data_IF_202685908124
#
_entry.id   IF_202685908124
#
_cell.length_a   1.000
_cell.length_b   1.000
_cell.length_c   1.000
_cell.angle_alpha   90.00
_cell.angle_beta   90.00
_cell.angle_gamma   90.00
#
_symmetry.space_group_name_H-M   'P 1'
#
loop_
_entity.id
_entity.type
_entity.pdbx_description
1 polymer ?
#
# COMPACT_ATOMS: atom_id res chain seq x y z
N UNK A 1 6.71 45.82 -16.40
CA UNK A 1 6.70 44.31 -16.21
C UNK A 1 7.27 44.50 -14.52
N UNK A 2 6.92 45.01 -13.46
CA UNK A 2 7.32 44.72 -12.17
C UNK A 2 6.04 43.59 -11.36
N UNK A 3 5.97 42.39 -11.15
CA UNK A 3 5.91 41.34 -11.00
C UNK A 3 5.62 41.36 -9.32
N UNK A 4 4.76 41.89 -8.86
CA UNK A 4 4.62 41.92 -6.97
C UNK A 4 4.25 40.85 -7.28
N UNK A 5 5.21 40.04 -6.42
CA UNK A 5 4.43 38.10 -5.96
C UNK A 5 3.87 38.98 -4.80
N UNK A 6 2.39 39.04 -4.03
CA UNK A 6 1.34 39.18 -3.51
C UNK A 6 1.79 37.52 -3.22
N UNK A 7 0.85 37.38 -2.09
CA UNK A 7 0.67 36.22 -1.51
C UNK A 7 -0.51 35.46 -2.17
N UNK A 8 -0.40 34.32 -3.00
CA UNK A 8 -1.25 33.78 -3.56
C UNK A 8 -2.22 32.89 -2.46
N UNK A 9 -3.46 33.80 -2.20
CA UNK A 9 -4.42 32.70 -1.72
C UNK A 9 -4.90 31.55 -2.09
N UNK A 10 -4.82 30.73 -0.95
CA UNK A 10 -4.94 29.62 -0.71
C UNK A 10 -4.04 28.23 -1.91
N UNK A 11 -2.87 29.02 -2.11
CA UNK A 11 -1.47 27.80 -2.31
C UNK A 11 -1.29 27.64 -1.56
N UNK A 12 -0.94 27.80 0.07
CA UNK A 12 -0.75 27.20 1.21
C UNK A 12 -2.11 25.59 1.18
N UNK A 13 -3.12 25.76 0.57
CA UNK A 13 -4.20 24.41 0.73
C UNK A 13 -3.36 23.27 -0.03
N UNK A 14 -2.91 23.85 -1.82
CA UNK A 14 -2.30 23.02 -2.40
C UNK A 14 -1.10 22.71 -1.93
N UNK A 15 -0.32 23.24 -1.71
CA UNK A 15 1.05 22.91 -1.09
C UNK A 15 0.83 21.82 0.38
N UNK A 16 -0.52 22.11 1.00
CA UNK A 16 -0.72 21.10 2.16
C UNK A 16 -0.89 20.00 1.55
N UNK A 17 -1.58 19.98 0.60
CA UNK A 17 -2.63 18.42 -0.03
C UNK A 17 -1.42 17.92 -0.99
N UNK A 18 -0.49 18.54 -1.88
CA UNK A 18 0.42 17.95 -2.34
C UNK A 18 1.69 17.78 -2.11
N UNK A 19 2.84 18.57 -0.82
CA UNK A 19 3.90 18.62 -0.53
C UNK A 19 3.46 16.68 0.22
N UNK A 20 2.48 16.96 1.38
CA UNK A 20 2.66 14.79 1.33
C UNK A 20 2.84 14.04 0.83
N UNK A 21 2.73 14.02 -0.50
CA UNK A 21 2.23 12.95 -1.48
C UNK A 21 3.69 13.06 -1.89
N UNK A 22 4.47 14.15 -2.15
CA UNK A 22 5.95 14.38 -2.46
C UNK A 22 6.71 13.30 -1.73
N UNK A 23 6.73 13.08 -0.66
CA UNK A 23 7.72 12.72 0.21
C UNK A 23 7.21 11.07 -0.11
N UNK A 24 5.82 10.50 -0.80
CA UNK A 24 5.99 9.40 -1.04
C UNK A 24 6.05 8.94 -2.74
N UNK A 25 6.59 9.70 -3.19
CA UNK A 25 6.66 9.57 -4.51
C UNK A 25 8.40 9.67 -4.51
N UNK A 26 9.48 10.54 -3.70
CA UNK A 26 10.77 10.70 -3.42
C UNK A 26 11.14 9.39 -2.59
N UNK A 27 10.58 8.45 -1.65
CA UNK A 27 10.26 7.56 -1.47
C UNK A 27 10.77 6.62 -1.98
N UNK A 28 9.42 6.18 -2.53
CA UNK A 28 9.06 5.40 -4.03
C UNK A 28 10.39 5.01 -5.05
N UNK A 29 10.14 6.09 -5.26
CA UNK A 29 11.85 6.36 -6.40
C UNK A 29 13.33 6.33 -5.44
N UNK A 30 13.44 6.69 -4.45
CA UNK A 30 14.59 6.07 -4.00
C UNK A 30 14.82 4.72 -3.77
N UNK A 31 13.73 4.03 -3.26
CA UNK A 31 13.60 2.56 -3.25
C UNK A 31 13.90 1.85 -4.80
N UNK A 32 13.13 2.60 -5.70
CA UNK A 32 13.05 2.35 -7.11
C UNK A 32 14.38 2.31 -7.78
N UNK A 33 15.12 3.27 -7.61
CA UNK A 33 16.55 3.52 -8.05
C UNK A 33 17.39 2.41 -7.05
N UNK A 34 17.18 1.95 -6.00
CA UNK A 34 18.34 0.90 -5.60
C UNK A 34 18.04 -0.69 -5.75
N UNK A 35 16.44 -0.52 -5.62
CA UNK A 35 16.01 -1.92 -6.49
C UNK A 35 16.77 -2.49 -8.53
N UNK A 36 16.40 -1.17 -8.82
CA UNK A 36 17.04 -1.28 -10.31
C UNK A 36 18.50 -1.27 -10.43
N UNK A 37 19.35 -0.48 -9.52
CA UNK A 37 21.01 -0.41 -9.22
C UNK A 37 21.14 -1.77 -8.99
N UNK A 38 20.42 -2.76 -8.18
CA UNK A 38 20.69 -4.27 -7.98
C UNK A 38 20.14 -5.17 -9.01
N UNK A 39 19.48 -4.93 -9.71
CA UNK A 39 18.63 -5.71 -10.51
C UNK A 39 20.07 -5.66 -11.79
N UNK A 40 20.49 -4.45 -12.32
CA UNK A 40 21.45 -3.86 -13.13
C UNK A 40 22.66 -4.45 -12.56
N UNK A 41 23.11 -4.36 -10.76
CA UNK A 41 24.57 -5.28 -10.74
C UNK A 41 24.84 -6.55 -10.69
N UNK A 42 23.48 -6.95 -10.89
CA UNK A 42 23.57 -8.71 -10.75
C UNK A 42 23.45 -9.30 -12.19
N UNK A 43 23.07 -8.31 -12.91
CA UNK A 43 22.80 -8.91 -14.21
C UNK A 43 24.31 -8.89 -15.15
N UNK A 44 24.92 -7.44 -14.71
CA UNK A 44 26.57 -7.38 -14.78
C UNK A 44 27.57 -8.37 -14.50
N UNK A 45 26.91 -8.72 -13.05
CA UNK A 45 27.83 -10.22 -12.43
C UNK A 45 27.93 -10.86 -13.07
N UNK A 46 26.51 -11.74 -13.56
CA UNK A 46 26.57 -12.76 -14.14
C UNK A 46 27.27 -13.14 -15.29
N UNK A 47 26.88 -11.89 -16.48
CA UNK A 47 27.65 -12.04 -17.87
C UNK A 47 29.36 -11.62 -17.56
N UNK A 48 29.98 -11.18 -16.38
CA UNK A 48 31.42 -11.23 -16.34
C UNK A 48 31.79 -12.14 -15.56
N UNK A 49 31.15 -13.27 -15.11
CA UNK A 49 31.37 -14.33 -14.04
C UNK A 49 32.99 -15.19 -14.31
N UNK A 50 33.78 -14.53 -15.44
CA UNK A 50 35.08 -15.39 -16.11
C UNK A 50 35.60 -14.18 -15.29
N UNK A 51 35.44 -13.10 -15.36
CA UNK A 51 36.54 -11.61 -15.13
C UNK A 51 37.12 -11.90 -13.38
N UNK A 52 36.51 -12.55 -12.59
CA UNK A 52 37.14 -12.40 -11.01
C UNK A 52 37.65 -11.27 -10.42
N UNK A 53 39.25 -10.93 -10.15
CA UNK A 53 39.47 -9.99 -9.62
C UNK A 53 39.44 -8.61 -10.27
N UNK A 54 39.33 -8.88 -11.40
CA UNK A 54 39.24 -7.68 -12.27
C UNK A 54 38.27 -6.87 -12.09
N UNK A 55 37.03 -7.58 -12.68
CA UNK A 55 35.75 -6.76 -12.05
C UNK A 55 35.47 -6.26 -10.70
N UNK A 56 36.57 -6.47 -9.71
CA UNK A 56 35.96 -6.00 -8.31
C UNK A 56 37.48 -4.62 -8.57
N UNK A 57 38.32 -5.04 -9.16
CA UNK A 57 39.23 -3.63 -9.21
C UNK A 57 38.36 -2.34 -10.35
N UNK A 58 37.80 -2.52 -11.68
CA UNK A 58 37.13 -2.15 -12.33
C UNK A 58 35.74 -1.03 -11.53
N UNK A 59 35.47 -1.72 -10.36
CA UNK A 59 34.50 -0.70 -9.75
C UNK A 59 34.88 0.22 -9.20
N UNK A 60 36.22 0.68 -8.93
CA UNK A 60 36.93 1.34 -8.34
C UNK A 60 36.87 2.96 -8.99
N UNK A 61 37.02 2.99 -10.44
CA UNK A 61 36.74 4.22 -11.42
C UNK A 61 35.32 4.53 -11.29
N UNK A 62 34.65 3.35 -11.19
CA UNK A 62 33.24 3.96 -11.21
C UNK A 62 32.51 4.60 -10.35
N UNK A 63 33.08 4.32 -8.21
CA UNK A 63 32.49 4.77 -7.78
C UNK A 63 33.29 5.76 -7.72
N UNK A 64 34.56 6.34 -7.88
CA UNK A 64 35.32 7.70 -8.11
C UNK A 64 34.14 8.85 -8.95
N UNK A 65 33.65 8.38 -10.49
CA UNK A 65 33.03 8.97 -11.45
C UNK A 65 31.38 9.24 -11.01
N UNK A 66 30.82 7.94 -10.11
CA UNK A 66 29.53 8.43 -9.11
C UNK A 66 30.12 9.33 -8.15
N UNK A 67 30.98 9.86 -7.62
CA UNK A 67 31.42 10.67 -6.67
C UNK A 67 31.76 12.04 -6.92
N UNK A 68 32.20 12.24 -8.42
CA UNK A 68 32.44 13.53 -9.54
C UNK A 68 31.04 13.82 -9.50
N UNK A 69 29.93 12.87 -9.90
CA UNK A 69 28.65 13.48 -10.09
C UNK A 69 27.88 13.55 -8.95
N UNK A 70 27.45 13.57 -7.72
CA UNK A 70 27.42 13.72 -7.00
C UNK A 70 27.95 15.07 -5.92
N UNK A 71 29.28 15.03 -6.04
CA UNK A 71 30.09 16.12 -5.78
C UNK A 71 29.61 17.41 -6.71
N UNK A 72 29.22 17.01 -7.86
CA UNK A 72 28.92 18.39 -8.91
C UNK A 72 27.56 18.73 -8.47
N UNK A 73 26.50 17.81 -8.50
CA UNK A 73 25.15 17.85 -8.00
C UNK A 73 25.02 19.08 -5.98
N UNK A 74 25.80 18.44 -5.52
CA UNK A 74 26.34 19.42 -4.11
C UNK A 74 26.29 20.58 -4.77
N UNK A 75 27.64 20.88 -5.51
CA UNK A 75 28.57 22.08 -5.55
C UNK A 75 27.31 23.17 -5.99
N UNK A 76 26.24 22.79 -7.03
CA UNK A 76 25.36 23.01 -7.80
C UNK A 76 23.72 23.59 -7.00
N UNK A 77 23.53 23.12 -5.83
CA UNK A 77 22.71 22.84 -5.02
C UNK A 77 22.91 23.67 -4.08
N UNK A 78 24.26 24.06 -3.20
CA UNK A 78 24.57 24.79 -2.64
C UNK A 78 24.97 26.24 -3.55
N UNK A 79 25.84 26.11 -4.43
CA UNK A 79 25.48 27.78 -5.78
C UNK A 79 24.22 28.32 -5.68
N UNK A 80 23.44 27.75 -5.91
CA UNK A 80 22.56 28.11 -6.64
C UNK A 80 21.29 29.37 -6.12
N UNK A 81 21.19 29.17 -4.81
CA UNK A 81 20.86 30.14 -3.59
C UNK A 81 21.67 31.48 -3.37
N UNK A 82 23.02 31.02 -3.58
CA UNK A 82 23.47 32.33 -3.63
C UNK A 82 23.59 33.02 -4.96
N UNK A 83 23.81 32.49 -5.62
CA UNK A 83 23.39 33.05 -7.16
C UNK A 83 21.96 33.98 -7.46
N UNK A 84 20.81 33.28 -6.87
CA UNK A 84 19.25 33.50 -7.03
C UNK A 84 19.16 34.72 -6.30
N UNK A 85 19.58 35.02 -5.05
CA UNK A 85 19.73 36.00 -3.90
C UNK A 85 20.25 37.34 -4.72
N UNK A 86 21.32 37.00 -5.46
CA UNK A 86 21.96 38.53 -6.39
C UNK A 86 21.19 39.48 -6.56
N UNK A 87 19.67 39.39 -6.87
CA UNK A 87 18.73 39.39 -7.27
C UNK A 87 18.14 40.66 -6.45
N UNK A 88 17.86 40.27 -5.53
CA UNK A 88 17.70 40.49 -4.29
C UNK A 88 18.37 41.70 -3.76
N UNK A 89 20.10 41.14 -3.76
CA UNK A 89 20.82 42.44 -3.23
C UNK A 89 21.13 43.24 -3.69
N UNK A 90 20.94 43.45 -5.12
CA UNK A 90 20.91 44.48 -6.32
C UNK A 90 19.28 45.23 -6.19
N UNK A 91 18.53 44.96 -5.19
CA UNK A 91 17.43 45.75 -5.57
C UNK A 91 17.75 47.15 -4.43
N UNK A 92 17.32 48.48 -5.12
CA UNK A 92 17.32 49.69 -4.71
C UNK A 92 18.48 50.36 -4.80
N UNK A 93 19.56 49.51 -5.08
CA UNK A 93 21.21 49.82 -5.51
C UNK A 93 21.02 49.93 -7.11
N UNK A 94 22.11 50.88 -7.27
CA UNK A 94 22.29 51.33 -8.70
C UNK A 94 23.21 50.07 -9.28
N UNK A 95 22.46 49.83 -10.54
CA UNK A 95 22.75 48.45 -11.08
C UNK A 95 24.07 48.97 -12.09
N UNK A 96 24.79 48.51 -11.76
CA UNK A 96 26.32 48.60 -12.43
C UNK A 96 27.04 47.25 -13.06
N UNK A 97 27.73 46.98 -13.85
CA UNK A 97 28.20 45.52 -14.18
C UNK A 97 29.13 45.19 -13.32
N UNK A 98 29.71 46.02 -12.56
CA UNK A 98 30.89 45.97 -11.69
C UNK A 98 30.58 45.47 -10.64
N UNK A 99 29.37 46.06 -9.63
CA UNK A 99 28.11 45.65 -8.83
C UNK A 99 27.95 43.81 -8.95
N UNK A 100 27.64 43.56 -9.71
CA UNK A 100 27.01 41.93 -10.39
C UNK A 100 28.43 41.16 -10.21
N UNK A 101 29.51 41.59 -11.07
CA UNK A 101 30.70 40.80 -11.01
C UNK A 101 31.00 40.15 -9.86
N UNK A 102 31.10 41.32 -8.80
CA UNK A 102 31.08 40.88 -7.66
C UNK A 102 30.69 40.16 -6.67
N UNK A 103 29.09 40.62 -6.54
CA UNK A 103 28.32 39.35 -6.20
C UNK A 103 27.93 38.59 -6.52
N UNK A 104 28.51 38.15 -8.15
CA UNK A 104 28.66 36.84 -8.41
C UNK A 104 30.22 36.24 -7.77
N UNK A 105 30.93 36.93 -7.92
CA UNK A 105 32.38 36.14 -7.14
C UNK A 105 32.19 35.88 -5.55
N UNK A 106 31.51 36.84 -5.05
CA UNK A 106 31.31 36.33 -3.51
C UNK A 106 30.21 35.50 -3.87
N UNK A 107 29.49 34.46 -4.31
CA UNK A 107 28.46 33.48 -4.12
C UNK A 107 29.09 32.66 -4.31
N UNK A 108 30.45 32.54 -5.24
CA UNK A 108 31.10 31.37 -5.60
C UNK A 108 32.25 31.06 -4.91
N UNK A 109 32.52 31.92 -3.87
CA UNK A 109 33.35 32.05 -2.85
C UNK A 109 32.89 31.65 -1.42
N UNK A 110 31.73 31.72 -1.12
CA UNK A 110 31.05 31.39 0.23
C UNK A 110 31.84 30.10 0.30
N UNK A 111 32.80 30.02 1.90
CA UNK A 111 32.79 28.93 2.72
C UNK A 111 32.11 27.17 2.24
N UNK A 112 31.02 27.59 2.16
CA UNK A 112 30.28 25.93 1.35
C UNK A 112 30.11 25.89 0.54
N UNK A 113 30.39 26.85 -0.94
CA UNK A 113 30.39 26.85 -1.56
C UNK A 113 32.17 26.29 -2.23
N UNK A 114 32.92 27.11 -1.55
CA UNK A 114 34.34 26.87 -1.65
C UNK A 114 34.56 25.22 -1.33
N UNK A 115 33.87 24.86 0.30
CA UNK A 115 34.43 23.21 0.02
C UNK A 115 33.66 22.34 -0.34
N UNK A 116 32.56 22.78 -1.37
CA UNK A 116 32.00 21.79 -2.58
C UNK A 116 32.45 21.71 -3.41
N UNK A 117 33.63 22.74 -3.69
CA UNK A 117 34.12 22.95 -5.22
C UNK A 117 35.70 21.91 -4.59
N UNK A 118 35.84 22.42 -3.77
CA UNK A 118 37.50 21.62 -2.87
C UNK A 118 37.32 20.01 -3.68
N UNK A 119 35.90 19.22 -2.68
CA UNK A 119 35.70 17.78 -2.37
C UNK A 119 35.47 17.25 -3.71
N UNK A 120 34.59 18.45 -4.88
CA UNK A 120 34.47 17.83 -6.28
C UNK A 120 35.71 17.91 -7.09
N UNK A 121 36.87 18.87 -6.76
CA UNK A 121 38.16 18.93 -7.65
C UNK A 121 38.88 17.67 -6.77
N UNK A 122 38.83 17.31 -5.49
CA UNK A 122 39.57 15.67 -5.54
C UNK A 122 38.85 14.53 -5.86
N UNK A 123 37.70 14.15 -6.71
CA UNK A 123 36.87 13.30 -6.63
C UNK A 123 37.39 13.52 -8.41
N UNK A 124 37.37 14.32 -9.10
CA UNK A 124 37.53 14.23 -9.78
C UNK A 124 39.23 14.01 -10.74
N UNK A 125 39.61 14.33 -9.91
CA UNK A 125 41.57 13.93 -9.93
C UNK A 125 41.86 12.51 -9.69
N UNK A 126 40.74 12.23 -8.50
CA UNK A 126 40.76 11.11 -7.79
C UNK A 126 40.25 9.95 -9.38
N UNK A 127 39.03 10.26 -9.88
CA UNK A 127 38.88 9.38 -10.94
C UNK A 127 39.64 9.74 -12.02
N UNK A 128 40.10 10.63 -12.47
CA UNK A 128 41.31 11.08 -13.54
C UNK A 128 41.93 9.79 -13.33
N UNK A 129 43.27 9.63 -12.22
CA UNK A 129 43.97 9.06 -12.38
C UNK A 129 43.62 7.51 -11.91
N UNK A 130 42.52 7.27 -11.10
CA UNK A 130 41.99 6.20 -11.60
C UNK A 130 41.62 4.85 -12.68
N UNK A 131 40.93 6.24 -13.67
CA UNK A 131 40.87 5.56 -15.11
C UNK A 131 42.19 5.49 -15.73
N UNK A 132 43.37 6.54 -15.72
CA UNK A 132 44.88 6.40 -16.54
C UNK A 132 45.13 4.86 -15.68
N UNK A 133 45.66 4.54 -14.53
CA UNK A 133 45.97 3.82 -13.93
C UNK A 133 45.31 2.44 -14.83
N UNK A 134 43.86 2.02 -14.78
CA UNK A 134 42.92 1.30 -15.59
C UNK A 134 43.22 0.69 -17.02
N UNK A 135 43.27 2.05 -17.10
CA UNK A 135 43.31 1.98 -19.16
C UNK A 135 45.12 1.54 -19.03
N UNK A 136 46.18 1.70 -18.36
CA UNK A 136 47.16 1.66 -18.12
C UNK A 136 47.49 -0.18 -18.03
N UNK A 137 46.60 -0.45 -17.06
CA UNK A 137 46.82 -2.25 -16.52
C UNK A 137 46.14 -2.94 -17.75
N UNK A 138 44.67 -2.58 -17.94
CA UNK A 138 43.99 -3.55 -18.78
C UNK A 138 43.08 -2.60 -19.90
N UNK A 139 43.94 -2.44 -20.59
CA UNK A 139 43.09 -1.88 -22.07
C UNK A 139 42.48 -2.82 -22.68
N UNK A 140 41.00 -2.25 -22.96
CA UNK A 140 40.10 -3.26 -23.95
C UNK A 140 38.84 -2.53 -24.20
N UNK A 141 39.22 -3.00 -25.30
CA UNK A 141 37.25 -2.12 -25.68
C UNK A 141 36.40 -2.09 -24.98
N UNK A 142 36.31 -2.97 -23.98
CA UNK A 142 35.36 -3.28 -22.84
C UNK A 142 35.20 -2.58 -21.90
N UNK A 143 36.42 -1.86 -21.68
CA UNK A 143 36.93 -1.22 -19.98
C UNK A 143 36.34 -0.20 -19.51
N UNK A 144 36.33 1.01 -20.37
CA UNK A 144 35.57 2.45 -20.15
C UNK A 144 33.90 2.08 -20.41
N UNK A 145 33.75 0.96 -21.05
CA UNK A 145 31.96 1.19 -20.95
C UNK A 145 31.79 0.28 -19.91
N UNK A 146 32.67 -0.97 -19.16
CA UNK A 146 32.41 -1.47 -17.83
C UNK A 146 32.43 -0.50 -17.11
N UNK A 147 33.22 0.35 -16.87
CA UNK A 147 33.48 1.03 -15.57
C UNK A 147 32.44 2.39 -15.59
N UNK A 148 31.82 2.72 -17.11
CA UNK A 148 30.88 3.87 -17.11
C UNK A 148 29.17 3.12 -16.65
N UNK A 149 29.25 1.67 -16.80
CA UNK A 149 28.35 0.93 -16.21
C UNK A 149 27.88 0.99 -14.95
N UNK A 150 29.69 0.69 -14.07
CA UNK A 150 29.70 0.76 -12.95
C UNK A 150 29.15 2.07 -12.00
N UNK A 151 29.70 3.43 -12.73
CA UNK A 151 29.54 4.29 -12.19
C UNK A 151 28.00 4.96 -12.26
N UNK A 152 27.36 4.93 -13.54
CA UNK A 152 25.67 4.98 -13.04
C UNK A 152 25.04 3.93 -12.73
N UNK A 153 25.62 2.97 -11.80
CA UNK A 153 24.94 2.21 -11.00
C UNK A 153 25.30 2.64 -9.39
N UNK A 154 26.61 3.25 -9.06
CA UNK A 154 27.03 3.62 -8.33
C UNK A 154 26.16 5.46 -7.75
N UNK A 155 26.33 5.89 -9.08
CA UNK A 155 25.01 7.02 -9.05
C UNK A 155 23.69 6.36 -9.06
N UNK A 156 23.31 5.89 -9.07
CA UNK A 156 21.79 5.38 -9.01
C UNK A 156 21.73 4.90 -7.17
N UNK A 157 22.78 4.29 -7.10
CA UNK A 157 23.05 3.87 -5.29
C UNK A 157 22.39 5.13 -4.72
N UNK A 158 24.31 6.28 -4.55
CA UNK A 158 24.25 7.38 -4.11
C UNK A 158 22.54 8.17 -4.35
N UNK A 159 21.81 8.50 -5.23
CA UNK A 159 20.97 9.21 -5.52
C UNK A 159 19.68 8.84 -4.59
N UNK A 160 19.72 7.38 -4.86
CA UNK A 160 18.98 6.53 -3.96
C UNK A 160 18.98 6.84 -2.42
N UNK A 161 19.59 6.36 -1.76
CA UNK A 161 20.35 6.78 -0.70
C UNK A 161 19.79 8.03 0.04
N UNK A 162 20.48 9.39 -0.78
CA UNK A 162 20.27 10.47 -0.95
C UNK A 162 18.51 10.85 -0.36
N UNK A 163 18.15 10.12 -1.23
CA UNK A 163 16.62 10.52 -1.43
C UNK A 163 15.70 10.12 -0.04
N UNK A 164 16.27 8.39 -0.07
CA UNK A 164 15.74 8.11 1.49
C UNK A 164 16.33 8.41 2.63
N UNK A 165 17.43 9.41 2.36
CA UNK A 165 18.21 9.79 4.14
C UNK A 165 17.00 11.48 3.86
N UNK A 166 16.89 12.03 3.20
CA UNK A 166 15.77 13.33 2.68
C UNK A 166 14.63 12.95 3.28
N UNK A 167 13.72 11.69 2.86
CA UNK A 167 12.84 11.49 3.38
C UNK A 167 13.01 10.72 4.83
N UNK A 168 13.68 10.12 5.19
CA UNK A 168 14.02 9.80 7.07
C UNK A 168 14.01 11.41 7.71
N UNK A 169 14.81 12.10 7.16
CA UNK A 169 15.19 13.35 7.74
C UNK A 169 13.68 14.58 8.30
N UNK A 170 12.66 14.26 6.93
CA UNK A 170 11.92 15.16 6.81
C UNK A 170 10.97 14.66 7.89
N UNK A 171 10.78 12.88 8.06
CA UNK A 171 9.73 12.28 8.66
C UNK A 171 9.58 12.14 10.24
N UNK A 172 11.36 12.50 10.44
CA UNK A 172 11.95 12.52 11.89
C UNK A 172 11.62 14.25 12.26
N UNK A 173 11.12 15.18 11.57
CA UNK A 173 10.91 16.42 11.86
C UNK A 173 9.59 16.43 12.01
N UNK A 174 8.64 16.05 11.26
CA UNK A 174 7.13 15.33 11.33
C UNK A 174 7.10 15.08 12.74
N UNK A 175 7.55 13.87 13.17
CA UNK A 175 7.27 13.04 14.40
C UNK A 175 8.02 13.95 16.09
N UNK A 176 8.90 14.39 15.25
CA UNK A 176 9.73 15.74 16.69
C UNK A 176 8.50 16.56 16.77
N UNK A 177 7.73 16.63 16.25
CA UNK A 177 6.67 18.62 15.80
C UNK A 177 5.75 17.54 16.55
N UNK A 178 4.72 16.94 16.08
CA UNK A 178 3.92 15.87 16.88
C UNK A 178 4.15 15.93 18.27
N UNK A 179 5.24 15.39 18.56
CA UNK A 179 5.74 14.86 20.15
C UNK A 179 5.58 16.24 21.10
N UNK A 180 5.74 17.35 20.75
CA UNK A 180 5.65 18.76 20.88
C UNK A 180 4.67 19.17 21.06
N UNK A 181 3.62 19.43 19.60
CA UNK A 181 2.56 19.65 19.78
C UNK A 181 1.40 19.24 20.60
N UNK A 182 1.58 17.84 20.22
CA UNK A 182 0.57 16.86 21.28
C UNK A 182 -0.47 16.53 20.00
N UNK A 183 -0.21 16.64 18.79
CA UNK A 183 -1.31 16.45 17.43
C UNK A 183 -0.52 16.00 17.21
N UNK A 184 -1.12 14.71 15.94
CA UNK A 184 -0.68 13.35 15.00
C UNK A 184 0.47 13.66 14.07
N UNK A 185 1.38 13.04 14.40
CA UNK A 185 2.37 13.36 13.01
C UNK A 185 1.84 13.33 11.16
N UNK A 186 0.65 12.67 11.20
CA UNK A 186 0.03 12.76 10.04
C UNK A 186 0.22 11.17 9.72
N UNK A 187 -0.85 10.84 8.48
CA UNK A 187 -0.79 9.30 7.89
C UNK A 187 0.64 9.40 6.90
N UNK A 188 0.89 10.11 6.19
CA UNK A 188 2.67 9.80 5.75
C UNK A 188 3.46 9.23 6.15
N UNK A 189 4.08 10.21 7.00
CA UNK A 189 5.46 9.52 8.13
C UNK A 189 5.11 7.80 8.80
N UNK A 190 3.86 7.39 9.17
CA UNK A 190 3.52 6.47 9.15
C UNK A 190 3.46 5.27 7.97
N UNK A 191 2.71 5.83 6.86
CA UNK A 191 2.59 5.01 5.93
C UNK A 191 4.02 4.62 5.53
N UNK A 192 5.26 5.55 5.48
CA UNK A 192 6.31 5.67 5.16
C UNK A 192 7.20 4.35 5.90
N UNK A 193 6.86 4.35 7.67
CA UNK A 193 7.36 4.02 8.02
C UNK A 193 6.98 2.61 7.59
N UNK A 194 5.71 1.95 7.91
CA UNK A 194 4.77 0.80 7.09
C UNK A 194 5.73 -0.12 6.24
N UNK A 195 5.68 0.77 4.78
CA UNK A 195 6.67 0.63 3.65
C UNK A 195 7.21 0.04 3.83
N UNK A 196 8.31 1.10 4.39
CA UNK A 196 9.50 0.53 4.78
C UNK A 196 10.19 -1.04 5.75
N UNK A 197 8.96 -1.26 7.08
CA UNK A 197 8.96 -2.43 7.47
C UNK A 197 8.51 -3.49 6.48
N UNK A 198 7.13 -3.48 5.86
CA UNK A 198 6.64 -4.40 4.98
C UNK A 198 8.10 -4.94 3.53
N UNK A 199 9.34 -3.49 3.38
CA UNK A 199 10.07 -3.70 2.23
C UNK A 199 11.31 -4.87 3.35
N UNK A 200 11.68 -3.92 4.28
CA UNK A 200 12.52 -5.21 5.10
C UNK A 200 12.54 -6.35 5.38
N UNK A 201 11.12 -6.53 5.66
CA UNK A 201 10.42 -8.14 5.94
C UNK A 201 10.59 -9.04 4.23
N UNK A 202 10.12 -8.51 3.18
CA UNK A 202 10.51 -8.89 2.40
C UNK A 202 11.74 -9.38 2.05
N UNK A 203 12.33 -8.47 2.23
CA UNK A 203 14.12 -8.46 2.05
C UNK A 203 15.00 -9.64 2.77
N UNK A 204 14.12 -9.58 4.28
CA UNK A 204 14.79 -10.28 5.31
C UNK A 204 13.98 -12.36 4.80
N UNK A 205 13.11 -12.05 4.41
CA UNK A 205 12.57 -13.19 3.75
C UNK A 205 13.35 -13.86 2.28
N UNK A 206 13.25 -12.75 1.52
CA UNK A 206 14.51 -13.41 0.55
C UNK A 206 16.02 -13.43 0.76
N UNK A 207 16.75 -12.96 1.92
CA UNK A 207 17.96 -13.49 2.58
C UNK A 207 17.88 -15.12 3.13
N UNK A 208 16.86 -14.57 3.95
CA UNK A 208 16.68 -16.20 4.17
C UNK A 208 16.45 -17.24 3.29
N UNK A 209 15.55 -16.99 2.59
CA UNK A 209 15.02 -18.22 1.53
C UNK A 209 16.88 -18.91 0.22
N UNK A 210 17.56 -17.50 0.46
CA UNK A 210 18.48 -17.77 -0.41
C UNK A 210 19.68 -18.01 0.69
N UNK A 211 19.63 -18.21 1.87
CA UNK A 211 20.78 -18.81 2.62
C UNK A 211 20.56 -20.48 3.03
N UNK A 212 19.50 -20.69 2.84
CA UNK A 212 18.89 -22.67 2.44
C UNK A 212 20.24 -23.25 1.54
N UNK A 213 20.49 -22.48 0.33
CA UNK A 213 21.12 -23.02 -0.60
C UNK A 213 22.51 -22.43 -0.53
N UNK A 214 23.12 -21.76 0.55
CA UNK A 214 24.87 -21.75 0.80
C UNK A 214 25.30 -22.60 1.91
N UNK A 215 26.65 -22.80 1.28
CA UNK A 215 27.71 -22.93 2.83
C UNK A 215 27.40 -23.19 3.92
N UNK A 216 27.70 -24.16 4.73
CA UNK A 216 27.50 -23.77 6.35
C UNK A 216 27.98 -22.58 6.89
N UNK A 217 29.01 -22.13 6.75
CA UNK A 217 29.46 -21.15 7.33
C UNK A 217 28.61 -19.64 6.88
N UNK A 218 28.67 -19.42 5.11
CA UNK A 218 27.65 -18.60 4.56
C UNK A 218 26.31 -18.60 5.15
N UNK A 219 25.28 -19.83 5.22
CA UNK A 219 24.26 -20.00 5.20
C UNK A 219 23.97 -19.39 6.89
N UNK A 220 25.09 -19.36 8.02
CA UNK A 220 25.08 -19.12 9.00
C UNK A 220 24.94 -17.25 9.06
N UNK A 221 26.02 -16.54 8.27
CA UNK A 221 26.10 -15.46 8.13
C UNK A 221 24.95 -14.48 7.73
N UNK A 222 23.70 -15.48 6.62
CA UNK A 222 23.42 -14.79 6.03
C UNK A 222 21.22 -15.37 6.58
N UNK A 223 21.64 -15.85 7.46
CA UNK A 223 20.15 -16.10 8.65
C UNK A 223 20.63 -15.25 9.63
N UNK A 224 21.63 -14.92 10.45
CA UNK A 224 21.96 -14.27 11.11
C UNK A 224 21.46 -12.73 10.58
N UNK A 225 21.96 -12.58 9.29
CA UNK A 225 21.53 -11.36 8.79
C UNK A 225 20.24 -10.83 8.15
N UNK A 226 19.22 -12.19 7.72
CA UNK A 226 18.25 -11.91 7.81
C UNK A 226 17.07 -11.61 9.40
N UNK A 227 17.95 -12.56 10.16
CA UNK A 227 17.10 -12.26 11.23
C UNK A 227 16.75 -10.97 11.89
N UNK A 228 17.96 -10.27 11.88
CA UNK A 228 18.54 -9.04 11.92
C UNK A 228 17.32 -8.39 11.33
N UNK A 229 17.44 -8.33 9.50
CA UNK A 229 16.68 -7.21 9.19
C UNK A 229 14.80 -7.61 9.57
N UNK A 230 14.36 -8.92 9.84
CA UNK A 230 13.28 -9.37 10.25
C UNK A 230 12.65 -8.63 11.63
N UNK A 231 13.85 -8.36 12.76
CA UNK A 231 13.72 -7.85 13.84
C UNK A 231 13.41 -6.07 13.74
N UNK A 232 14.51 -5.71 12.92
CA UNK A 232 14.01 -3.77 12.77
C UNK A 232 12.69 -3.76 11.73
N UNK A 233 12.39 -4.91 10.48
CA UNK A 233 11.52 -4.41 10.25
C UNK A 233 10.04 -4.84 10.79
N UNK A 234 10.00 -5.81 11.12
CA UNK A 234 8.90 -6.04 12.22
C UNK A 234 8.80 -4.95 13.43
N UNK A 235 9.61 -4.39 13.76
CA UNK A 235 9.97 -3.13 14.73
C UNK A 235 9.48 -1.71 13.93
N UNK A 236 9.93 -1.55 13.08
CA UNK A 236 8.98 -0.26 12.26
C UNK A 236 8.01 -0.36 12.16
N UNK A 237 7.35 -1.87 11.25
CA UNK A 237 6.02 -1.99 11.16
C UNK A 237 5.43 -2.13 12.21
N UNK A 238 5.72 -2.34 13.19
CA UNK A 238 4.96 -2.75 15.00
C UNK A 238 4.86 -1.44 15.58
N UNK A 239 5.93 -0.79 15.38
CA UNK A 239 6.15 0.57 16.49
C UNK A 239 4.97 1.50 16.48
N UNK A 240 4.57 1.38 15.09
CA UNK A 240 3.57 2.57 14.68
C UNK A 240 2.47 2.31 15.35
N UNK A 241 2.12 1.04 15.39
CA UNK A 241 0.63 0.92 15.89
C UNK A 241 -0.12 0.83 17.38
N UNK A 242 1.22 1.09 18.02
CA UNK A 242 0.85 2.11 19.63
C UNK A 242 -0.07 3.58 19.72
N UNK A 243 1.02 4.54 18.33
CA UNK A 243 1.03 5.81 18.13
C UNK A 243 -0.51 5.85 17.37
N UNK A 244 -0.39 4.74 16.21
CA UNK A 244 -1.79 5.16 15.80
C UNK A 244 -3.38 4.35 16.68
N UNK A 245 -3.05 4.05 17.25
CA UNK A 245 -4.08 3.24 18.29
C UNK A 245 -4.31 4.47 19.66
N UNK A 246 -3.17 5.28 19.89
CA UNK A 246 -2.91 6.16 20.84
C UNK A 246 -3.82 7.39 20.41
N UNK A 247 -3.21 8.19 19.39
CA UNK A 247 -3.54 9.29 18.13
C UNK A 247 -4.61 9.28 17.15
N UNK A 248 -4.88 7.74 16.90
CA UNK A 248 -5.99 7.44 15.74
C UNK A 248 -7.40 7.70 16.46
N UNK A 249 -8.30 8.79 15.43
CA UNK A 249 -9.57 9.37 15.50
C UNK A 249 -10.79 7.68 16.05
N UNK A 250 -11.10 7.67 17.37
CA UNK A 250 -12.31 6.91 17.46
C UNK A 250 -13.10 6.32 16.57
N UNK A 251 -13.09 6.89 15.55
CA UNK A 251 -14.55 6.72 14.76
C UNK A 251 -13.75 5.72 13.46
N UNK A 252 -12.30 5.49 13.30
CA UNK A 252 -11.54 4.55 12.75
C UNK A 252 -12.18 3.57 12.87
N UNK A 253 -11.80 2.91 14.44
CA UNK A 253 -12.00 2.27 14.76
C UNK A 253 -13.38 1.54 14.96
N UNK A 254 -14.09 2.38 15.17
CA UNK A 254 -16.18 2.42 14.86
C UNK A 254 -15.96 1.47 13.61
N UNK A 255 -15.44 2.51 12.95
CA UNK A 255 -15.86 1.93 11.41
C UNK A 255 -15.02 0.43 10.65
N UNK A 256 -13.78 0.37 11.04
CA UNK A 256 -13.56 -0.57 10.81
C UNK A 256 -14.06 -2.04 11.53
N UNK A 257 -14.75 -1.81 13.05
CA UNK A 257 -15.60 -2.95 13.82
C UNK A 257 -16.74 -2.66 12.87
N UNK A 258 -17.43 -1.52 12.49
CA UNK A 258 -18.58 -1.92 11.41
C UNK A 258 -18.35 -2.92 10.13
N UNK A 259 -16.98 -2.44 9.31
CA UNK A 259 -16.96 -2.75 8.17
C UNK A 259 -17.07 -4.51 8.24
N UNK A 260 -16.02 -4.99 9.41
CA UNK A 260 -15.64 -6.63 10.06
C UNK A 260 -16.77 -7.17 9.69
N UNK A 261 -17.77 -6.51 10.90
CA UNK A 261 -19.49 -6.90 11.19
C UNK A 261 -20.06 -6.77 9.67
N UNK A 262 -19.69 -5.94 8.57
CA UNK A 262 -20.98 -5.78 7.04
C UNK A 262 -20.36 -7.16 6.35
N UNK A 263 -18.78 -7.51 6.59
CA UNK A 263 -17.82 -8.71 5.80
C UNK A 263 -18.36 -10.42 6.22
N UNK A 264 -18.53 -10.03 7.91
CA UNK A 264 -18.18 -11.47 7.73
C UNK A 264 -20.06 -11.93 8.31
N UNK A 265 -20.91 -10.76 8.16
CA UNK A 265 -22.34 -11.00 7.61
C UNK A 265 -23.23 -10.76 6.69
N UNK A 266 -22.02 -10.51 5.65
CA UNK A 266 -22.94 -10.72 4.34
C UNK A 266 -21.86 -11.58 3.45
N UNK A 267 -20.99 -11.95 3.44
CA UNK A 267 -20.33 -12.69 2.46
C UNK A 267 -20.45 -14.18 2.73
N UNK A 268 -20.56 -14.96 3.79
CA UNK A 268 -20.86 -16.72 4.47
C UNK A 268 -22.52 -16.55 4.06
N UNK A 269 -23.02 -15.51 4.61
CA UNK A 269 -24.73 -15.91 4.26
C UNK A 269 -24.83 -15.92 2.96
N UNK A 270 -24.96 -15.49 2.40
CA UNK A 270 -24.95 -14.97 0.65
C UNK A 270 -24.30 -15.97 0.17
N UNK A 271 -22.75 -16.08 0.08
CA UNK A 271 -23.15 -17.58 -0.49
C UNK A 271 -23.83 -18.81 -0.01
N UNK A 272 -23.78 -19.08 1.33
CA UNK A 272 -24.14 -20.38 1.48
C UNK A 272 -26.23 -20.24 1.19
N UNK A 273 -26.43 -18.93 1.24
CA UNK A 273 -28.29 -18.76 0.27
C UNK A 273 -27.57 -19.18 -1.06
N UNK A 274 -26.62 -18.54 -1.53
CA UNK A 274 -26.56 -18.95 -3.44
C UNK A 274 -26.59 -20.22 -3.53
N UNK A 275 -25.53 -20.89 -2.86
CA UNK A 275 -24.92 -22.29 -3.18
C UNK A 275 -26.31 -23.41 -2.88
N UNK A 276 -26.76 -23.13 -2.39
CA UNK A 276 -28.24 -23.43 -1.55
C UNK A 276 -29.24 -23.46 -3.16
N UNK A 277 -29.61 -22.05 -3.11
CA UNK A 277 -30.30 -21.66 -4.30
C UNK A 277 -29.78 -22.18 -5.80
N UNK A 278 -28.36 -22.71 -5.97
CA UNK A 278 -28.16 -22.61 -7.29
C UNK A 278 -27.86 -24.58 -7.32
N UNK A 279 -27.99 -25.24 -6.11
CA UNK A 279 -28.08 -26.81 -6.10
C UNK A 279 -29.61 -27.19 -6.12
N UNK A 280 -30.39 -26.21 -5.64
CA UNK A 280 -31.68 -26.63 -5.63
C UNK A 280 -32.22 -26.42 -7.25
N UNK A 281 -31.89 -25.16 -7.71
CA UNK A 281 -32.26 -24.88 -9.04
C UNK A 281 -31.50 -25.37 -10.04
N UNK A 282 -30.69 -26.54 -9.86
CA UNK A 282 -29.99 -27.02 -10.85
C UNK A 282 -30.94 -28.55 -11.01
N UNK A 283 -31.49 -29.03 -10.33
CA UNK A 283 -32.29 -30.57 -10.00
C UNK A 283 -33.90 -30.35 -11.41
N UNK A 284 -33.66 -29.56 -12.30
CA UNK A 284 -34.46 -29.49 -13.45
C UNK A 284 -36.05 -29.30 -12.59
N UNK A 285 -36.36 -27.94 -11.87
CA UNK A 285 -37.61 -27.84 -11.40
C UNK A 285 -38.47 -27.73 -12.19
N UNK A 286 -39.68 -28.02 -11.84
CA UNK A 286 -40.77 -27.33 -13.32
C UNK A 286 -40.77 -25.63 -12.52
N UNK A 287 -40.83 -24.90 -13.41
CA UNK A 287 -41.54 -23.48 -13.47
C UNK A 287 -39.55 -22.56 -12.76
N UNK A 288 -38.77 -23.46 -13.27
CA UNK A 288 -37.21 -22.91 -13.09
C UNK A 288 -37.13 -21.85 -13.84
N UNK A 289 -37.16 -21.32 -14.87
CA UNK A 289 -37.00 -19.66 -15.17
C UNK A 289 -37.96 -18.61 -15.18
N UNK A 290 -39.23 -18.90 -13.95
CA UNK A 290 -39.73 -18.09 -13.44
C UNK A 290 -38.68 -17.57 -12.18
N UNK A 291 -38.11 -18.80 -11.58
CA UNK A 291 -37.53 -18.01 -10.35
C UNK A 291 -36.63 -17.69 -9.92
N UNK A 292 -35.71 -18.01 -11.93
CA UNK A 292 -34.20 -16.86 -12.12
C UNK A 292 -34.55 -15.86 -12.30
N UNK A 293 -36.21 -15.40 -12.89
CA UNK A 293 -36.24 -13.96 -13.27
C UNK A 293 -36.63 -13.25 -11.71
N UNK A 294 -36.89 -13.76 -10.72
CA UNK A 294 -37.75 -13.52 -9.20
C UNK A 294 -36.27 -12.94 -8.48
N UNK A 295 -35.15 -14.07 -8.51
CA UNK A 295 -34.35 -13.74 -7.76
C UNK A 295 -33.31 -12.63 -8.36
N UNK A 296 -33.06 -13.01 -10.04
CA UNK A 296 -32.17 -12.02 -10.68
C UNK A 296 -31.99 -10.41 -10.24
N UNK A 297 -33.81 -10.40 -10.98
CA UNK A 297 -34.62 -9.15 -10.61
C UNK A 297 -34.00 -7.93 -9.85
N UNK A 298 -33.46 -8.35 -8.77
CA UNK A 298 -32.85 -7.50 -7.27
C UNK A 298 -31.62 -6.53 -7.89
N UNK A 299 -30.68 -7.67 -8.66
CA UNK A 299 -29.43 -7.34 -9.33
C UNK A 299 -29.60 -6.37 -9.84
N UNK A 300 -30.04 -6.84 -11.13
CA UNK A 300 -30.68 -5.83 -12.41
C UNK A 300 -31.09 -4.48 -12.11
N UNK A 301 -31.68 -4.39 -10.59
CA UNK A 301 -32.47 -3.08 -10.44
C UNK A 301 -31.49 -2.21 -10.21
N UNK A 302 -31.35 -0.62 -10.32
CA UNK A 302 -31.02 0.06 -10.12
C UNK A 302 -30.50 0.15 -8.79
N UNK A 303 -29.61 0.41 -8.33
CA UNK A 303 -29.09 -0.13 -6.61
C UNK A 303 -29.90 1.35 -6.08
N UNK A 304 -29.65 3.07 -6.37
CA UNK A 304 -30.10 3.99 -5.59
C UNK A 304 -31.77 4.07 -5.95
N UNK A 305 -32.53 2.78 -6.52
CA UNK A 305 -34.08 2.63 -6.71
C UNK A 305 -34.48 1.79 -5.64
N UNK A 306 -33.10 0.90 -5.58
CA UNK A 306 -33.75 -0.29 -4.88
C UNK A 306 -33.80 0.10 -3.34
N UNK A 307 -32.48 0.66 -2.81
CA UNK A 307 -32.16 1.49 -1.71
C UNK A 307 -33.23 2.66 -1.40
N UNK A 308 -33.84 3.17 -2.51
CA UNK A 308 -34.88 3.97 -1.41
C UNK A 308 -36.22 3.26 -1.59
N UNK A 309 -36.34 2.46 -1.94
CA UNK A 309 -37.68 1.05 -1.76
C UNK A 309 -37.36 0.51 -0.61
N UNK A 310 -36.19 -0.05 -0.39
CA UNK A 310 -35.68 -0.39 1.42
C UNK A 310 -35.63 0.36 2.35
N UNK A 311 -35.59 2.28 2.00
CA UNK A 311 -35.57 2.49 3.00
C UNK A 311 -36.57 2.98 3.55
N UNK A 312 -37.51 2.77 2.28
CA UNK A 312 -39.34 3.10 2.96
C UNK A 312 -39.88 1.81 3.44
N UNK A 313 -39.49 0.75 3.18
CA UNK A 313 -39.54 -0.62 3.68
C UNK A 313 -39.12 -0.69 5.20
N UNK A 314 -38.30 -0.15 5.62
CA UNK A 314 -37.52 -0.16 6.86
C UNK A 314 -37.62 1.70 7.76
N UNK A 315 -38.21 2.13 7.13
CA UNK A 315 -38.71 3.25 7.81
C UNK A 315 -39.47 2.86 8.97
N UNK A 316 -39.09 4.24 9.93
CA UNK A 316 -39.12 4.26 11.62
C UNK A 316 -41.26 4.18 11.46
N UNK A 317 -41.57 4.19 10.31
CA UNK A 317 -42.95 4.93 10.17
C UNK A 317 -44.01 3.32 11.13
N UNK A 318 -44.80 3.93 12.10
CA UNK A 318 -45.63 2.70 12.42
C UNK A 318 -46.44 2.05 11.30
N UNK A 319 -46.81 2.32 10.06
CA UNK A 319 -47.36 1.79 8.82
C UNK A 319 -46.48 1.40 8.07
N UNK A 320 -44.94 1.52 8.09
CA UNK A 320 -44.04 0.89 7.48
C UNK A 320 -44.10 -0.77 7.10
N UNK A 321 -44.10 -1.25 5.87
CA UNK A 321 -44.15 -2.76 5.70
C UNK A 321 -43.58 -3.37 6.64
N UNK A 322 -42.54 -3.47 7.04
CA UNK A 322 -41.49 -4.37 7.91
C UNK A 322 -41.99 -4.11 9.58
N UNK A 323 -42.37 -2.96 9.98
CA UNK A 323 -42.84 -2.35 11.06
C UNK A 323 -44.46 -2.93 11.30
N UNK A 324 -45.17 -2.61 10.30
CA UNK A 324 -46.70 -3.26 10.41
C UNK A 324 -46.77 -5.13 10.26
N UNK A 325 -45.67 -5.29 9.40
CA UNK A 325 -45.60 -7.06 10.40
C UNK A 325 -45.26 -7.67 11.14
N UNK A 326 -44.17 -6.42 12.06
CA UNK A 326 -43.87 -6.93 13.20
C UNK A 326 -45.01 -6.97 14.03
N UNK A 327 -46.22 -5.36 14.29
CA UNK A 327 -47.03 -5.48 14.80
C UNK A 327 -48.43 -6.52 14.79
N UNK A 328 -48.30 -7.15 13.46
CA UNK A 328 -49.25 -8.42 12.94
C UNK A 328 -48.60 -9.63 14.13
N UNK A 329 -47.25 -9.43 14.04
CA UNK A 329 -47.07 -10.32 15.44
C UNK A 329 -46.73 -10.57 16.90
N UNK A 330 -47.14 -9.37 17.17
CA UNK A 330 -47.41 -8.38 18.45
C UNK A 330 -46.04 -8.30 18.82
N UNK A 331 -45.13 -7.58 18.10
CA UNK A 331 -43.91 -7.33 18.71
C UNK A 331 -43.96 -5.76 18.37
N UNK A 332 -42.99 -4.92 19.40
CA UNK A 332 -43.04 -3.74 19.22
C UNK A 332 -42.16 -3.28 17.69
N UNK A 333 -42.67 -2.16 16.94
CA UNK A 333 -41.91 -1.60 16.00
C UNK A 333 -40.58 -1.12 16.57
N UNK A 334 -39.65 -1.44 15.39
CA UNK A 334 -38.09 -1.11 15.82
C UNK A 334 -37.60 -0.02 15.17
N UNK A 335 -36.44 0.93 15.71
CA UNK A 335 -36.24 1.98 14.78
C UNK A 335 -35.27 1.48 13.78
N UNK A 336 -35.27 0.68 13.20
CA UNK A 336 -34.58 0.08 11.99
C UNK A 336 -32.96 0.94 11.57
N UNK A 337 -33.35 1.71 10.89
CA UNK A 337 -32.20 2.10 9.86
C UNK A 337 -31.61 3.31 11.40
N UNK A 338 -32.49 3.81 11.94
CA UNK A 338 -31.31 4.82 13.06
C UNK A 338 -31.40 4.58 14.89
N UNK A 339 -31.28 2.96 14.73
CA UNK A 339 -31.09 2.02 15.86
C UNK A 339 -29.27 1.92 15.75
N UNK A 340 -28.66 2.61 16.21
CA UNK A 340 -27.37 2.63 16.43
C UNK A 340 -26.80 1.23 17.30
N UNK A 341 -27.49 0.65 18.30
CA UNK A 341 -27.73 -0.52 19.28
C UNK A 341 -27.07 -1.59 18.64
N UNK A 342 -26.57 -2.26 19.21
CA UNK A 342 -25.96 -3.70 18.41
C UNK A 342 -27.73 -4.90 18.84
N UNK A 343 -27.51 -5.58 17.29
CA UNK A 343 -28.53 -6.23 18.02
C UNK A 343 -28.58 -7.33 18.87
N UNK A 344 -27.45 -7.63 19.43
CA UNK A 344 -27.47 -8.74 20.76
C UNK A 344 -27.97 -7.89 21.80
N UNK A 345 -27.09 -6.54 22.21
CA UNK A 345 -27.43 -5.59 23.23
C UNK A 345 -28.68 -4.90 23.45
N UNK A 346 -29.56 -5.61 21.91
CA UNK A 346 -31.02 -5.00 21.92
C UNK A 346 -32.39 -6.16 22.32
N UNK A 347 -31.46 -7.74 22.21
CA UNK A 347 -32.31 -9.18 22.51
C UNK A 347 -31.81 -9.11 23.89
N UNK A 348 -30.52 -8.49 24.79
CA UNK A 348 -30.28 -8.76 26.16
C UNK A 348 -31.22 -7.63 27.25
N UNK A 349 -31.32 -6.05 26.39
CA UNK A 349 -32.37 -5.41 26.46
C UNK A 349 -33.82 -5.85 27.42
N UNK A 350 -34.59 -6.97 26.01
CA UNK A 350 -35.52 -7.18 25.84
C UNK A 350 -35.50 -8.67 27.27
N UNK A 351 -34.83 -9.04 27.46
CA UNK A 351 -34.34 -10.11 28.37
C UNK A 351 -34.09 -9.01 29.87
N UNK A 352 -34.53 -7.69 30.60
CA UNK A 352 -34.03 -6.87 31.25
C UNK A 352 -32.39 -7.14 31.69
N UNK A 353 -31.40 -7.49 31.04
CA UNK A 353 -30.10 -7.29 30.77
C UNK A 353 -30.02 -5.48 30.48
N UNK A 354 -29.58 -4.89 31.91
CA UNK A 354 -29.57 -3.09 31.38
C UNK A 354 -28.00 -3.02 30.85
N UNK A 355 -26.82 -3.61 31.34
CA UNK A 355 -25.73 -3.67 31.53
C UNK A 355 -24.71 -4.72 30.45
N UNK A 356 -25.00 -4.56 29.17
CA UNK A 356 -24.49 -5.57 28.31
C UNK A 356 -23.28 -4.57 27.73
N UNK A 357 -22.13 -5.92 27.65
CA UNK A 357 -20.77 -5.13 27.34
C UNK A 357 -20.59 -4.99 25.46
N UNK A 358 -20.04 -3.80 25.24
CA UNK A 358 -20.34 -3.19 24.39
C UNK A 358 -19.19 -3.92 23.49
N UNK A 359 -18.13 -4.81 23.67
CA UNK A 359 -17.35 -5.63 22.80
C UNK A 359 -18.32 -6.93 22.13
N UNK A 360 -19.62 -7.19 22.89
CA UNK A 360 -20.14 -8.46 22.63
C UNK A 360 -21.81 -7.75 22.07
N UNK A 361 -21.92 -6.31 21.86
CA UNK A 361 -23.11 -5.86 21.75
C UNK A 361 -23.00 -6.54 19.90
N UNK A 362 -22.47 -6.90 19.18
CA UNK A 362 -22.72 -6.89 17.34
C UNK A 362 -23.24 -5.90 16.92
N UNK A 363 -23.36 -6.21 15.26
CA UNK A 363 -23.32 -5.08 14.38
C UNK A 363 -24.80 -4.58 14.54
N UNK A 364 -25.33 -3.11 14.62
CA UNK A 364 -26.20 -2.36 14.49
C UNK A 364 -27.18 -2.53 14.12
N UNK A 365 -28.41 -2.17 14.47
CA UNK A 365 -29.64 -3.07 13.69
C UNK A 365 -29.64 -1.97 12.43
N UNK A 366 -29.27 -0.67 12.30
CA UNK A 366 -29.03 -0.15 10.89
C UNK A 366 -28.08 -1.13 10.36
N UNK A 367 -26.97 -1.78 10.56
CA UNK A 367 -26.35 -2.49 9.45
C UNK A 367 -26.65 -3.58 9.03
N UNK A 368 -27.84 -4.46 10.04
CA UNK A 368 -28.40 -5.77 9.56
C UNK A 368 -29.36 -5.45 8.67
N UNK A 369 -29.66 -4.11 8.55
CA UNK A 369 -30.79 -3.87 7.21
C UNK A 369 -29.88 -3.94 5.89
N UNK A 370 -29.13 -2.99 6.06
CA UNK A 370 -28.09 -2.60 5.38
C UNK A 370 -27.29 -4.16 4.74
N UNK A 371 -27.02 -4.99 5.51
CA UNK A 371 -26.49 -6.42 5.37
C UNK A 371 -27.66 -7.19 4.39
N UNK A 372 -28.51 -7.30 5.06
CA UNK A 372 -29.97 -7.93 4.55
C UNK A 372 -30.56 -7.22 2.87
N UNK A 373 -30.09 -6.02 2.68
CA UNK A 373 -30.06 -5.39 1.27
C UNK A 373 -29.19 -6.07 0.31
N UNK A 374 -28.16 -5.82 1.04
CA UNK A 374 -26.94 -6.46 0.45
C UNK A 374 -26.87 -7.91 -0.50
N UNK A 375 -27.11 -8.84 0.90
CA UNK A 375 -27.79 -10.44 0.56
C UNK A 375 -28.93 -10.42 -0.39
N UNK A 376 -29.79 -9.47 -0.77
CA UNK A 376 -30.99 -9.83 -1.25
C UNK A 376 -30.43 -9.23 -2.83
N UNK A 377 -29.50 -8.09 -2.97
CA UNK A 377 -29.15 -8.20 -3.90
C UNK A 377 -28.24 -8.63 -4.90
N UNK A 378 -27.09 -9.23 -3.84
CA UNK A 378 -26.39 -10.07 -5.05
C UNK A 378 -26.64 -11.47 -5.05
N UNK A 379 -27.38 -12.08 -3.65
CA UNK A 379 -27.46 -13.56 -3.98
C UNK A 379 -28.05 -14.01 -5.30
N UNK A 380 -28.12 -13.69 -6.13
CA UNK A 380 -29.11 -13.74 -7.24
C UNK A 380 -28.19 -13.61 -8.27
N UNK A 381 -27.38 -13.11 -8.23
CA UNK A 381 -25.60 -12.46 -9.25
C UNK A 381 -25.11 -13.63 -8.71
N UNK A 382 -24.40 -14.42 -7.38
CA UNK A 382 -23.88 -15.58 -7.11
C UNK A 382 -24.66 -16.47 -7.31
N UNK A 383 -26.23 -17.12 -7.45
CA UNK A 383 -26.48 -18.15 -7.42
C UNK A 383 -26.54 -18.36 -9.20
N UNK A 384 -26.52 -17.71 -10.04
CA UNK A 384 -26.17 -17.66 -11.37
C UNK A 384 -24.47 -18.26 -11.72
N UNK A 385 -23.73 -17.78 -11.19
CA UNK A 385 -22.45 -18.24 -11.14
C UNK A 385 -22.17 -19.40 -10.81
N UNK A 386 -22.79 -19.67 -9.24
CA UNK A 386 -22.82 -21.31 -8.44
C UNK A 386 -23.37 -22.43 -9.73
N UNK A 387 -24.69 -21.56 -10.59
CA UNK A 387 -25.06 -22.69 -11.06
C UNK A 387 -24.21 -22.78 -12.62
N UNK A 388 -23.51 -22.07 -12.96
CA UNK A 388 -22.31 -22.12 -13.89
C UNK A 388 -21.45 -23.26 -13.70
N UNK A 389 -20.79 -23.30 -12.51
CA UNK A 389 -20.18 -23.31 -12.25
C UNK A 389 -20.27 -25.44 -11.74
N UNK A 390 -21.55 -25.46 -11.13
CA UNK A 390 -22.15 -26.76 -11.29
C UNK A 390 -22.48 -27.47 -12.52
N UNK A 391 -22.79 -26.79 -13.70
CA UNK A 391 -22.87 -27.17 -14.91
C UNK A 391 -21.32 -27.73 -15.17
N UNK A 392 -20.19 -27.07 -14.51
CA UNK A 392 -18.98 -27.68 -15.50
C UNK A 392 -18.39 -29.05 -14.35
N UNK A 393 -19.17 -29.56 -13.55
CA UNK A 393 -18.77 -30.73 -12.94
C UNK A 393 -19.54 -32.20 -13.52
N UNK A 394 -18.55 -32.56 -13.52
CA UNK A 394 -19.38 -34.24 -14.93
C UNK A 394 -20.00 -34.88 -13.32
N UNK A 395 -21.25 -35.21 -14.25
CA UNK A 395 -22.18 -36.14 -13.79
C UNK A 395 -21.71 -37.52 -13.44
N UNK A 396 -20.60 -37.88 -14.17
CA UNK A 396 -20.24 -39.49 -13.17
C UNK A 396 -19.44 -39.65 -12.42
N UNK A 397 -19.08 -38.60 -11.90
CA UNK A 397 -18.24 -38.29 -9.91
C UNK A 397 -19.63 -39.01 -9.02
N UNK A 398 -20.80 -37.80 -9.35
CA UNK A 398 -22.04 -38.02 -8.30
C UNK A 398 -22.80 -39.63 -8.53
N UNK A 399 -22.41 -39.82 -9.56
CA UNK A 399 -23.54 -41.24 -9.91
C UNK A 399 -22.34 -42.58 -9.76
N UNK A 400 -20.76 -42.48 -9.92
CA UNK A 400 -20.21 -43.31 -9.60
C UNK A 400 -20.20 -43.65 -7.83
N UNK A 401 -20.08 -42.41 -6.99
CA UNK A 401 -20.15 -42.40 -5.56
C UNK A 401 -21.29 -42.39 -5.37
N UNK A 402 -22.44 -42.51 -6.09
CA UNK A 402 -24.22 -42.92 -5.29
C UNK A 402 -24.04 -44.75 -5.25
N UNK A 403 -23.38 -45.18 -6.50
CA UNK A 403 -23.09 -46.47 -6.87
C UNK A 403 -22.09 -47.09 -5.65
N UNK A 404 -20.94 -46.32 -5.33
CA UNK A 404 -20.50 -46.48 -4.12
C UNK A 404 -21.22 -46.90 -2.52
N UNK A 405 -22.07 -46.36 -2.74
CA UNK A 405 -23.65 -46.08 -1.38
C UNK A 405 -23.57 -44.61 -0.86
N UNK A 406 -22.68 -43.83 -1.38
CA UNK A 406 -22.63 -42.44 -1.20
C UNK A 406 -23.96 -41.39 -1.16
N UNK A 407 -24.42 -41.30 0.41
CA UNK A 407 -25.54 -40.55 0.77
C UNK A 407 -25.30 -39.09 -0.48
N UNK A 408 -26.44 -38.30 -0.59
CA UNK A 408 -26.72 -37.01 -1.54
C UNK A 408 -25.96 -35.79 -0.19
N UNK A 409 -25.83 -36.07 0.73
CA UNK A 409 -24.98 -34.98 1.68
C UNK A 409 -23.61 -35.57 1.30
N UNK A 410 -23.31 -36.64 1.48
CA UNK A 410 -21.51 -36.84 1.24
C UNK A 410 -21.18 -36.69 -0.37
N UNK A 411 -22.03 -36.70 -1.11
CA UNK A 411 -21.66 -36.25 -2.51
C UNK A 411 -21.39 -34.88 -2.65
N UNK A 412 -22.27 -34.29 -1.99
CA UNK A 412 -22.36 -32.42 -1.92
C UNK A 412 -21.11 -32.14 -1.31
N UNK A 413 -20.69 -32.79 -0.22
CA UNK A 413 -19.73 -32.28 1.15
C UNK A 413 -18.28 -32.95 0.31
N UNK A 414 -18.75 -34.08 -0.26
CA UNK A 414 -16.91 -34.38 -0.56
C UNK A 414 -16.75 -34.19 -1.73
N UNK A 415 -17.54 -34.02 -2.67
CA UNK A 415 -17.61 -33.91 -4.62
C UNK A 415 -17.98 -32.43 -4.89
N UNK A 416 -19.00 -32.17 -4.71
CA UNK A 416 -19.74 -30.83 -5.41
C UNK A 416 -18.88 -29.76 -4.81
N UNK A 417 -18.94 -29.61 -3.06
CA UNK A 417 -18.05 -28.24 -2.87
C UNK A 417 -17.14 -27.77 -3.05
N UNK A 418 -16.38 -29.11 -2.89
CA UNK A 418 -14.62 -28.63 -3.11
C UNK A 418 -14.89 -28.75 -4.64
N UNK A 419 -15.32 -29.24 -5.44
CA UNK A 419 -14.98 -28.92 -6.99
C UNK A 419 -15.86 -27.63 -7.39
N UNK A 420 -16.52 -26.99 -6.49
CA UNK A 420 -17.11 -25.46 -6.58
C UNK A 420 -15.76 -24.43 -6.36
N UNK A 421 -15.19 -24.91 -5.31
CA UNK A 421 -13.98 -23.80 -4.45
C UNK A 421 -13.54 -22.79 -5.72
N UNK A 422 -12.97 -23.40 -6.91
CA UNK A 422 -12.52 -22.13 -7.71
C UNK A 422 -14.00 -21.14 -7.84
N UNK A 423 -15.12 -21.44 -8.24
CA UNK A 423 -16.14 -20.20 -8.28
C UNK A 423 -16.78 -19.63 -6.84
N UNK A 424 -16.23 -20.42 -5.42
CA UNK A 424 -16.65 -20.27 -4.34
C UNK A 424 -15.33 -19.06 -4.40
N UNK A 425 -14.31 -19.29 -4.66
CA UNK A 425 -13.32 -18.11 -4.51
C UNK A 425 -12.95 -16.87 -5.24
N UNK A 426 -13.57 -17.27 -6.56
CA UNK A 426 -14.10 -16.33 -7.40
C UNK A 426 -14.96 -15.25 -6.77
N UNK A 427 -15.92 -15.57 -5.89
CA UNK A 427 -17.20 -14.69 -5.72
C UNK A 427 -16.96 -14.10 -4.36
N UNK A 428 -16.15 -14.85 -3.44
CA UNK A 428 -15.52 -14.24 -2.31
C UNK A 428 -14.63 -12.72 -2.52
#
# INVERSE_FOLDING_TARGET
WRLKRGDIIGLTNYTNAIGPLTYLLVFGLGVGLLVFAFVRTRHAVKENKEGGLRFLVLNVPGILLAGVALTFIRWTVLLLPNVLDIADKIRGVEKTRDLFMQLLQEAFTTETVLAARTTMFWFILAAFLAIAVTLYFWRTPKTLQLEFEFAVNWFLIGVGVILLVYVYGEMMTAYNTAVQTGEDPGFLPQLISIASGLILLFIGWKLWHRAEDQPSNLMFLLRLGAAMVFVVGGWIMIGELPVIVAAGDPDLWVGLRATLFYALGTIPFQLGISIFLAVLLFQNLRGSQMFRVMYFMPYVTPVVASAAVFRQLFSNRLQAPVNAGMRLLGLDPLQWLWEPKGIFQLAALKLGVTNFPEWAAGPSLALVVIMTFSIWVFVGYDTVIYMAGLGNIPRELGEAAEVDGASRWQVFRHITFPLLSPTTYFLT
#
